data_IF_483067686544
#
_entry.id   IF_483067686544
#
_cell.length_a   1.000
_cell.length_b   1.000
_cell.length_c   1.000
_cell.angle_alpha   90.00
_cell.angle_beta   90.00
_cell.angle_gamma   90.00
#
_symmetry.space_group_name_H-M   'P 1'
#
loop_
_entity.id
_entity.type
_entity.pdbx_description
1 polymer ?
#
# COMPACT_ATOMS: atom_id res chain seq x y z
N UNK A 1 33.75 -51.35 68.35
CA UNK A 1 33.17 -50.43 68.33
C UNK A 1 33.18 -49.34 67.08
N UNK A 2 31.92 -49.79 66.32
CA UNK A 2 32.01 -49.32 65.02
C UNK A 2 30.74 -48.27 64.47
N UNK A 3 31.74 -46.76 64.43
CA UNK A 3 30.81 -46.09 63.87
C UNK A 3 29.85 -45.88 62.76
N UNK A 4 28.95 -46.35 61.98
CA UNK A 4 27.83 -46.39 61.26
C UNK A 4 27.12 -45.35 60.65
N UNK A 5 27.58 -44.54 59.41
CA UNK A 5 27.54 -43.38 58.99
C UNK A 5 26.49 -43.55 58.08
N UNK A 6 25.10 -42.87 58.16
CA UNK A 6 23.62 -42.90 57.46
C UNK A 6 24.27 -42.15 55.97
N UNK A 7 23.77 -42.76 54.78
CA UNK A 7 24.22 -42.16 53.49
C UNK A 7 22.70 -41.35 52.96
N UNK A 8 23.01 -40.50 53.13
CA UNK A 8 21.33 -38.93 53.26
C UNK A 8 21.84 -39.08 51.58
N UNK A 9 20.82 -40.18 50.82
CA UNK A 9 20.76 -39.82 49.22
C UNK A 9 19.83 -38.32 49.14
N UNK A 10 20.46 -37.85 48.45
CA UNK A 10 20.16 -35.79 48.12
C UNK A 10 19.09 -36.56 46.95
N UNK A 11 17.98 -36.34 46.81
CA UNK A 11 17.11 -36.44 45.96
C UNK A 11 16.88 -34.77 45.12
N UNK A 12 17.67 -34.75 43.82
CA UNK A 12 17.46 -33.62 42.96
C UNK A 12 16.23 -33.56 42.84
N UNK A 13 15.37 -32.51 43.19
CA UNK A 13 14.48 -32.85 41.66
C UNK A 13 14.56 -31.46 41.34
N UNK A 14 14.47 -32.07 39.71
CA UNK A 14 14.83 -30.86 38.66
C UNK A 14 13.81 -30.13 38.46
N UNK A 15 13.70 -28.98 38.96
CA UNK A 15 12.43 -28.43 38.10
C UNK A 15 12.64 -27.53 37.20
N UNK A 16 11.60 -28.58 36.04
CA UNK A 16 11.74 -27.67 34.29
C UNK A 16 10.59 -26.88 34.48
N UNK A 17 11.25 -25.81 34.91
CA UNK A 17 10.50 -24.60 33.93
C UNK A 17 10.04 -24.55 32.54
N UNK A 18 8.88 -25.27 31.96
CA UNK A 18 8.13 -25.00 30.57
C UNK A 18 7.69 -23.29 30.73
N UNK A 19 9.13 -22.89 30.07
CA UNK A 19 8.44 -21.69 29.05
C UNK A 19 7.31 -21.96 28.17
N UNK A 20 5.80 -21.43 28.71
CA UNK A 20 4.65 -21.31 27.69
C UNK A 20 5.06 -20.44 26.66
N UNK A 21 5.87 -20.15 25.95
CA UNK A 21 5.81 -19.54 24.73
C UNK A 21 4.06 -18.89 24.23
N UNK A 22 3.89 -17.82 24.82
CA UNK A 22 2.77 -16.72 24.53
C UNK A 22 2.57 -16.89 22.80
N UNK A 23 1.26 -17.37 22.73
CA UNK A 23 1.50 -16.83 20.92
C UNK A 23 1.56 -15.85 20.40
N UNK A 24 2.24 -15.19 20.06
CA UNK A 24 2.12 -14.34 19.31
C UNK A 24 1.01 -14.06 18.80
N UNK A 25 0.59 -12.80 19.48
CA UNK A 25 -0.75 -12.63 18.75
C UNK A 25 -0.79 -11.88 17.78
N UNK A 26 -0.99 -12.52 16.39
CA UNK A 26 -1.32 -11.14 15.24
C UNK A 26 -1.54 -9.84 15.45
N UNK A 27 -1.27 -8.98 14.61
CA UNK A 27 -1.13 -7.61 15.07
C UNK A 27 -1.42 -7.06 13.64
N UNK A 28 -1.55 -5.20 13.45
CA UNK A 28 -1.62 -4.69 12.13
C UNK A 28 -0.53 -3.63 12.39
N UNK A 29 0.29 -3.68 13.49
CA UNK A 29 0.72 -2.22 13.97
C UNK A 29 2.05 -1.48 12.62
N UNK A 30 2.86 -2.86 12.01
CA UNK A 30 4.05 -2.80 11.78
C UNK A 30 4.06 -2.63 10.08
N UNK A 31 2.59 -2.79 9.70
CA UNK A 31 2.28 -1.69 8.24
C UNK A 31 3.37 -0.39 7.97
N UNK A 32 4.01 -0.09 7.43
CA UNK A 32 5.03 1.37 6.60
C UNK A 32 4.04 1.35 4.99
N UNK A 33 3.99 2.96 5.14
CA UNK A 33 3.47 3.17 3.58
C UNK A 33 4.77 2.91 3.44
N UNK A 34 5.13 3.03 2.25
CA UNK A 34 6.13 2.62 1.03
C UNK A 34 5.94 3.58 0.19
N UNK A 35 4.70 3.16 -0.99
CA UNK A 35 4.57 3.94 -1.67
C UNK A 35 3.04 4.82 -1.69
N UNK A 36 3.07 6.34 -2.64
CA UNK A 36 2.01 6.42 -2.67
C UNK A 36 1.79 7.16 -4.07
N UNK A 37 0.85 7.43 -4.76
CA UNK A 37 0.30 7.61 -6.09
C UNK A 37 -1.24 7.91 -5.97
N UNK A 38 -0.51 9.26 -7.01
CA UNK A 38 -1.99 9.68 -7.93
C UNK A 38 -1.67 10.00 -9.16
N UNK A 39 -3.05 9.80 -10.50
CA UNK A 39 -2.37 10.34 -11.35
C UNK A 39 -3.05 12.38 -11.15
N UNK A 40 -3.20 12.81 -12.43
CA UNK A 40 -3.43 14.14 -12.35
C UNK A 40 -5.04 14.52 -11.93
N UNK A 41 -6.32 13.56 -12.40
CA UNK A 41 -7.26 14.06 -11.60
C UNK A 41 -7.45 13.28 -10.56
N UNK A 42 -6.81 12.36 -10.01
CA UNK A 42 -7.31 11.41 -8.55
C UNK A 42 -8.12 10.57 -8.57
N UNK A 43 -8.61 9.89 -9.90
CA UNK A 43 -9.26 9.41 -10.50
C UNK A 43 -8.73 7.54 -10.40
N UNK A 44 -7.29 7.94 -10.52
CA UNK A 44 -6.21 6.21 -10.28
C UNK A 44 -5.15 6.92 -9.02
N UNK A 45 -5.44 6.54 -7.83
CA UNK A 45 -4.76 6.60 -6.41
C UNK A 45 -4.24 4.66 -6.03
N UNK A 46 -3.00 4.96 -5.41
CA UNK A 46 -2.81 3.83 -4.25
C UNK A 46 -2.15 4.03 -3.28
N UNK A 47 -2.28 2.95 -2.26
CA UNK A 47 -0.89 3.33 -1.49
C UNK A 47 -0.88 2.13 -0.89
N UNK A 48 0.60 1.81 -1.31
CA UNK A 48 1.33 0.60 -0.62
C UNK A 48 1.88 0.97 0.47
N UNK A 49 1.71 -0.58 1.70
CA UNK A 49 2.22 -1.14 2.24
C UNK A 49 3.33 -2.30 2.48
N UNK A 50 4.03 -2.41 3.05
CA UNK A 50 5.45 -2.96 3.01
C UNK A 50 5.33 -3.22 4.91
N UNK A 51 5.31 -4.40 4.95
CA UNK A 51 6.19 -4.84 6.32
C UNK A 51 7.32 -5.72 6.04
N UNK A 52 8.37 -5.55 6.74
CA UNK A 52 9.60 -6.63 7.45
C UNK A 52 9.33 -7.40 8.48
N UNK A 53 8.06 -7.24 9.67
CA UNK A 53 7.97 -7.93 10.69
C UNK A 53 7.90 -9.37 10.53
N UNK A 54 9.02 -10.08 11.61
CA UNK A 54 8.90 -11.93 11.60
C UNK A 54 6.94 -12.33 12.08
N UNK A 55 6.18 -11.52 12.86
CA UNK A 55 5.11 -12.06 13.08
C UNK A 55 3.87 -11.36 12.28
N UNK A 56 2.97 -11.94 11.92
CA UNK A 56 1.94 -11.78 11.03
C UNK A 56 1.79 -10.61 11.93
N UNK A 57 1.36 -9.44 10.70
CA UNK A 57 0.48 -8.47 11.02
C UNK A 57 -0.46 -8.34 10.31
N UNK A 58 -2.12 -9.37 9.83
CA UNK A 58 -3.05 -9.33 9.38
C UNK A 58 -4.19 -9.24 9.82
N UNK A 59 -4.03 -8.30 11.05
CA UNK A 59 -5.52 -7.98 11.47
C UNK A 59 -5.92 -6.74 11.28
N UNK A 60 -6.18 -6.46 9.77
CA UNK A 60 -6.75 -4.97 9.47
C UNK A 60 -8.16 -4.64 9.71
N UNK A 61 -8.66 -5.76 10.01
CA UNK A 61 -10.59 -5.73 9.84
C UNK A 61 -10.92 -4.49 11.26
N UNK A 62 -12.04 -3.15 10.71
CA UNK A 62 -11.96 -2.14 11.36
C UNK A 62 -10.98 -1.16 12.03
N UNK A 63 -9.70 -1.64 11.25
CA UNK A 63 -8.86 -0.47 11.78
C UNK A 63 -9.15 0.56 10.51
N UNK A 64 -9.00 1.66 10.41
CA UNK A 64 -9.10 3.25 10.02
C UNK A 64 -7.61 3.36 9.17
N UNK A 65 -7.38 4.13 8.12
CA UNK A 65 -6.50 4.57 7.22
C UNK A 65 -7.08 5.90 7.00
N UNK A 66 -6.71 6.60 7.37
CA UNK A 66 -6.58 8.38 7.12
C UNK A 66 -5.97 9.34 6.09
N UNK A 67 -6.49 10.18 5.52
CA UNK A 67 -5.88 11.26 4.49
C UNK A 67 -6.08 12.66 5.33
N UNK A 68 -5.35 13.72 5.88
CA UNK A 68 -5.29 14.76 6.71
C UNK A 68 -4.34 15.60 6.31
N UNK A 69 -5.08 16.74 6.53
CA UNK A 69 -4.68 18.03 6.56
C UNK A 69 -4.73 18.77 8.29
N UNK A 70 -3.21 18.89 8.46
CA UNK A 70 -2.64 18.88 9.99
C UNK A 70 -3.71 18.06 10.91
N UNK A 71 -4.19 18.75 11.69
CA UNK A 71 -5.34 17.96 12.65
C UNK A 71 -6.65 17.57 12.08
N UNK A 72 -6.91 17.92 10.64
CA UNK A 72 -8.33 17.80 10.50
C UNK A 72 -8.48 16.33 8.83
N UNK A 73 -9.71 15.39 9.67
CA UNK A 73 -9.31 14.43 8.91
C UNK A 73 -9.89 14.88 7.21
N UNK A 74 -9.65 14.68 6.54
CA UNK A 74 -10.48 15.17 5.09
C UNK A 74 -10.81 13.76 4.69
N UNK A 75 -10.26 12.66 4.64
CA UNK A 75 -11.08 11.42 4.24
C UNK A 75 -10.82 10.07 4.87
N UNK A 76 -11.75 9.28 4.97
CA UNK A 76 -10.97 7.92 6.07
C UNK A 76 -11.79 6.37 5.33
N UNK A 77 -11.19 5.35 5.49
CA UNK A 77 -11.31 4.55 4.87
C UNK A 77 -11.18 3.65 5.95
N UNK A 78 -12.54 2.60 5.86
CA UNK A 78 -12.03 1.83 7.37
C UNK A 78 -11.89 0.10 6.56
N UNK A 79 -10.86 -0.61 6.94
CA UNK A 79 -10.97 -1.77 6.15
C UNK A 79 -11.91 -2.87 6.82
N UNK A 80 -12.50 -3.62 5.78
CA UNK A 80 -13.49 -4.28 5.83
C UNK A 80 -12.96 -5.99 6.23
N UNK A 81 -11.94 -6.28 6.29
CA UNK A 81 -11.58 -7.62 6.23
C UNK A 81 -10.15 -7.57 6.44
N UNK A 82 -9.78 -8.61 7.43
CA UNK A 82 -8.40 -9.08 7.75
C UNK A 82 -7.55 -9.35 6.40
N UNK A 83 -6.52 -9.35 6.44
CA UNK A 83 -5.35 -10.17 5.15
C UNK A 83 -5.20 -11.45 5.52
N UNK A 84 -4.97 -11.85 4.87
CA UNK A 84 -3.98 -13.33 4.48
C UNK A 84 -3.17 -13.65 5.43
N UNK A 85 -2.51 -14.66 5.59
CA UNK A 85 -1.22 -15.01 5.96
C UNK A 85 -0.20 -16.11 5.22
N UNK A 86 0.94 -16.18 5.32
CA UNK A 86 1.85 -15.70 6.38
C UNK A 86 1.95 -13.50 5.45
N UNK A 87 2.24 -13.17 6.63
CA UNK A 87 2.30 -11.94 6.05
C UNK A 87 3.67 -11.08 6.60
N UNK A 88 4.52 -12.00 6.54
CA UNK A 88 6.13 -11.86 6.60
C UNK A 88 6.47 -11.34 5.67
N UNK A 89 7.29 -10.18 5.53
CA UNK A 89 7.88 -9.36 4.55
C UNK A 89 7.08 -9.31 3.16
N UNK A 90 6.06 -9.08 3.46
CA UNK A 90 4.70 -8.53 2.21
C UNK A 90 3.93 -7.81 1.93
N UNK A 91 3.69 -7.17 1.12
CA UNK A 91 2.94 -5.99 0.63
C UNK A 91 1.72 -6.06 0.26
N UNK A 92 0.94 -5.04 0.67
CA UNK A 92 -0.72 -5.07 0.19
C UNK A 92 -0.73 -3.62 -0.33
N UNK A 93 -1.81 -3.73 -0.91
CA UNK A 93 -1.95 -2.30 -1.64
C UNK A 93 -3.90 -1.97 -1.53
N UNK A 94 -3.75 -0.93 -1.48
CA UNK A 94 -4.79 -0.16 -1.54
C UNK A 94 -4.98 0.94 -2.64
N UNK A 95 -6.19 0.98 -3.40
CA UNK A 95 -6.52 1.67 -4.70
C UNK A 95 -7.60 1.99 -5.13
N UNK A 96 -8.07 2.79 -5.59
CA UNK A 96 -9.22 3.16 -5.99
C UNK A 96 -9.44 2.55 -7.36
N UNK A 97 -10.89 2.07 -7.90
CA UNK A 97 -11.55 1.17 -8.49
C UNK A 97 -11.00 1.49 -9.95
N UNK A 98 -10.42 2.17 -10.44
CA UNK A 98 -10.18 2.09 -11.95
C UNK A 98 -8.29 1.67 -12.26
N UNK A 99 -8.07 1.95 -11.18
CA UNK A 99 -6.51 1.15 -10.80
C UNK A 99 -6.12 -0.08 -11.01
N UNK A 100 -7.37 -1.30 -11.35
CA UNK A 100 -7.01 -2.24 -11.67
C UNK A 100 -6.94 -2.64 -12.77
N UNK A 101 -7.55 -1.99 -14.02
CA UNK A 101 -7.60 -1.81 -15.29
C UNK A 101 -6.26 -0.91 -15.64
N UNK A 102 -5.98 -0.03 -15.12
CA UNK A 102 -4.54 0.77 -15.61
C UNK A 102 -3.73 -0.09 -15.13
N UNK A 103 -3.32 -0.68 -14.07
CA UNK A 103 -1.91 -1.21 -13.51
C UNK A 103 -1.91 -3.04 -13.98
N UNK A 104 -3.09 -3.37 -14.29
CA UNK A 104 -3.54 -4.62 -14.68
C UNK A 104 -2.97 -5.82 -13.44
N UNK A 105 -3.09 -5.40 -12.27
CA UNK A 105 -3.15 -6.03 -11.00
C UNK A 105 -4.28 -5.45 -10.34
N UNK A 106 -4.72 -6.50 -9.25
CA UNK A 106 -5.65 -5.79 -8.71
C UNK A 106 -5.28 -5.42 -7.25
N UNK A 107 -6.15 -4.76 -6.46
CA UNK A 107 -6.06 -3.89 -5.12
C UNK A 107 -6.27 -4.83 -3.73
N UNK A 108 -5.73 -5.20 -2.96
CA UNK A 108 -6.28 -6.17 -2.02
C UNK A 108 -7.00 -5.56 -1.30
N UNK A 109 -7.73 -3.74 -1.39
CA UNK A 109 -8.46 -3.04 -0.75
C UNK A 109 -8.58 -2.00 -1.48
N UNK A 110 -9.75 -1.89 -1.84
CA UNK A 110 -10.63 -0.98 -2.51
C UNK A 110 -11.02 0.55 -2.01
N UNK A 111 -10.42 1.84 -2.21
CA UNK A 111 -10.84 2.80 -1.85
C UNK A 111 -11.97 3.58 -2.64
N UNK A 112 -12.92 4.69 -2.15
CA UNK A 112 -13.63 5.23 -2.55
C UNK A 112 -12.93 5.78 -4.01
N UNK A 113 -14.33 5.79 -4.94
CA UNK A 113 -14.06 6.05 -6.85
C UNK A 113 -13.60 7.56 -6.76
N UNK A 114 -13.88 8.28 -5.91
CA UNK A 114 -14.09 9.79 -5.30
C UNK A 114 -12.61 10.12 -5.38
N UNK A 115 -11.69 8.93 -4.99
CA UNK A 115 -10.66 9.62 -4.41
C UNK A 115 -10.12 9.11 -3.07
N UNK A 116 -9.06 9.39 -2.10
CA UNK A 116 -8.66 9.60 -1.07
C UNK A 116 -7.45 10.17 -0.42
N UNK A 117 -6.65 10.72 -1.21
CA UNK A 117 -5.23 11.11 -1.32
C UNK A 117 -5.76 12.57 -1.78
N UNK A 118 -5.54 13.35 -1.18
CA UNK A 118 -5.93 14.78 -1.53
C UNK A 118 -4.50 15.53 -2.54
N UNK A 119 -5.50 16.21 -3.69
CA UNK A 119 -4.47 16.39 -4.83
C UNK A 119 -4.49 18.31 -4.29
N UNK A 120 -3.34 19.17 -4.51
CA UNK A 120 -3.26 20.29 -4.19
C UNK A 120 -3.00 21.04 -2.89
N UNK A 121 -2.82 20.05 -1.64
CA UNK A 121 -2.91 20.46 -0.35
C UNK A 121 -1.82 19.53 0.65
N UNK A 122 -1.21 20.03 1.48
CA UNK A 122 -0.41 19.45 2.72
C UNK A 122 -0.97 18.02 2.84
N UNK A 123 -0.90 16.40 2.39
CA UNK A 123 -2.20 15.43 2.95
C UNK A 123 -0.89 14.52 3.60
N UNK A 124 -1.62 13.68 4.37
CA UNK A 124 -1.03 13.29 5.55
C UNK A 124 -1.76 11.77 5.86
N UNK A 125 -0.91 10.84 4.49
CA UNK A 125 -1.58 9.25 5.00
C UNK A 125 -1.29 8.93 6.46
N UNK A 126 -1.94 8.20 7.06
CA UNK A 126 -1.71 7.42 8.35
C UNK A 126 -2.84 6.39 8.62
N UNK A 127 -2.34 5.23 8.78
CA UNK A 127 -2.91 3.89 9.08
C UNK A 127 -2.96 4.44 10.52
N UNK A 128 -4.48 4.55 11.08
CA UNK A 128 -4.56 5.06 12.68
C UNK A 128 -3.90 3.77 13.57
N UNK A 129 -3.40 4.63 14.89
CA UNK A 129 -2.96 3.50 15.99
C UNK A 129 -1.61 2.38 15.48
N UNK A 130 -1.35 2.73 14.28
CA UNK A 130 0.17 1.50 13.68
C UNK A 130 0.65 2.20 14.64
N UNK A 131 2.25 1.71 14.94
CA UNK A 131 3.38 2.04 15.28
C UNK A 131 4.29 2.74 14.24
N UNK A 132 4.12 2.94 13.02
CA UNK A 132 4.76 3.61 11.78
C UNK A 132 4.25 5.00 11.92
N UNK A 133 5.35 5.97 11.68
CA UNK A 133 5.11 7.28 10.99
C UNK A 133 3.87 7.31 10.17
N UNK A 134 3.01 8.70 10.63
CA UNK A 134 2.18 8.95 9.12
C UNK A 134 3.05 9.41 8.09
N UNK A 135 2.63 9.16 6.52
CA UNK A 135 3.11 9.60 5.22
C UNK A 135 2.92 10.82 4.85
N UNK A 136 3.78 11.81 5.20
CA UNK A 136 3.71 13.49 5.02
C UNK A 136 3.87 13.92 4.21
N UNK A 137 3.63 14.49 2.70
CA UNK A 137 3.91 14.94 1.57
C UNK A 137 3.19 16.27 1.23
N UNK A 138 3.80 17.46 0.86
CA UNK A 138 3.93 19.23 0.38
C UNK A 138 3.21 18.19 -0.95
N UNK A 139 1.96 19.21 -1.26
CA UNK A 139 1.07 19.69 -2.69
C UNK A 139 2.33 19.10 -3.90
N UNK A 140 3.12 19.53 -4.29
CA UNK A 140 4.58 19.72 -5.63
C UNK A 140 5.26 18.34 -5.34
N UNK A 141 5.27 17.72 -4.30
CA UNK A 141 6.09 16.52 -3.78
C UNK A 141 5.49 15.19 -4.51
N UNK A 142 3.74 15.40 -4.55
CA UNK A 142 3.20 13.67 -4.98
C UNK A 142 3.60 14.00 -6.69
N UNK A 143 3.94 13.43 -7.86
CA UNK A 143 4.23 13.55 -8.67
C UNK A 143 2.44 13.28 -9.54
N UNK A 144 2.23 13.85 -10.29
CA UNK A 144 0.41 13.42 -10.71
C UNK A 144 0.72 13.11 -12.75
N UNK A 145 1.78 12.81 -13.16
CA UNK A 145 2.21 12.46 -14.51
C UNK A 145 1.56 11.26 -14.84
N UNK A 146 1.03 10.43 -14.23
CA UNK A 146 0.74 9.51 -14.26
C UNK A 146 1.83 7.63 -14.23
N UNK A 147 3.16 8.27 -13.97
CA UNK A 147 4.30 7.19 -14.05
C UNK A 147 5.31 7.31 -13.18
N UNK A 148 4.89 8.22 -12.39
CA UNK A 148 5.88 8.56 -11.18
C UNK A 148 5.24 8.40 -9.79
N UNK A 149 5.53 7.78 -8.43
CA UNK A 149 5.40 7.73 -7.28
C UNK A 149 6.02 8.39 -6.68
N UNK A 150 5.69 8.99 -5.16
CA UNK A 150 6.80 8.50 -4.43
C UNK A 150 6.63 7.94 -3.26
N UNK A 151 7.79 7.48 -3.32
CA UNK A 151 8.82 5.71 -3.11
C UNK A 151 9.56 6.15 -1.34
N UNK A 152 9.42 5.82 -0.34
CA UNK A 152 9.78 5.58 0.77
C UNK A 152 10.93 4.58 1.21
N UNK A 153 10.57 3.59 0.32
CA UNK A 153 11.24 2.49 0.71
C UNK A 153 12.81 2.16 0.90
N UNK A 154 13.54 3.06 0.78
CA UNK A 154 14.95 3.20 1.18
C UNK A 154 15.37 4.13 2.07
N UNK A 155 13.77 4.94 2.72
CA UNK A 155 14.07 6.00 3.42
C UNK A 155 13.23 7.27 3.68
N UNK A 156 13.33 8.32 3.10
CA UNK A 156 12.93 9.69 3.13
C UNK A 156 11.93 9.69 1.93
N UNK A 157 10.90 9.85 1.74
CA UNK A 157 10.41 9.65 0.28
C UNK A 157 11.07 10.47 -0.99
N UNK A 158 11.00 9.96 -2.04
CA UNK A 158 11.58 10.08 -3.21
C UNK A 158 10.82 9.57 -4.73
N UNK A 159 10.79 10.97 -5.57
CA UNK A 159 10.11 10.46 -6.93
C UNK A 159 10.56 9.49 -7.36
N UNK A 160 9.62 8.29 -7.89
CA UNK A 160 10.78 6.91 -8.72
C UNK A 160 9.40 6.75 -9.65
N UNK A 161 10.44 5.55 -10.20
CA UNK A 161 8.96 4.75 -10.84
C UNK A 161 7.93 4.33 -10.33
N UNK A 162 6.06 4.58 -10.66
CA UNK A 162 6.03 3.57 -9.98
C UNK A 162 5.40 1.72 -10.01
N UNK A 163 5.78 1.04 -9.33
CA UNK A 163 5.92 -0.24 -9.04
C UNK A 163 5.01 -0.99 -7.90
N UNK A 164 3.84 -0.94 -7.88
CA UNK A 164 2.58 -1.09 -7.32
C UNK A 164 2.46 -2.59 -6.87
N UNK A 165 2.70 -3.58 -5.57
CA UNK A 165 2.48 -4.80 -5.65
C UNK A 165 1.51 -5.04 -4.65
N UNK A 166 0.54 -6.12 -4.95
CA UNK A 166 -0.36 -6.50 -3.85
C UNK A 166 0.16 -7.81 -3.30
N UNK A 167 -0.70 -8.24 -2.08
CA UNK A 167 -0.50 -9.25 -1.29
C UNK A 167 -0.45 -10.69 -2.00
N UNK A 168 -0.65 -10.74 -2.96
CA UNK A 168 0.00 -12.33 -3.70
C UNK A 168 1.20 -12.45 -4.10
N UNK A 169 1.73 -10.53 -4.31
CA UNK A 169 3.28 -10.85 -5.16
C UNK A 169 3.34 -10.38 -6.17
N UNK A 170 1.99 -9.77 -6.86
CA UNK A 170 2.07 -9.61 -7.89
C UNK A 170 2.50 -7.56 -8.20
N UNK A 171 3.37 -7.75 -9.23
CA UNK A 171 3.57 -6.21 -9.50
C UNK A 171 3.14 -5.62 -10.53
N UNK A 172 2.37 -4.39 -10.19
CA UNK A 172 1.92 -3.60 -11.63
C UNK A 172 2.98 -2.64 -12.15
N UNK A 173 2.32 -1.78 -13.25
CA UNK A 173 2.98 -0.12 -13.92
C UNK A 173 1.88 0.36 -14.27
N UNK A 174 1.53 1.42 -13.80
CA UNK A 174 1.01 2.74 -14.62
C UNK A 174 1.88 3.00 -15.50
N UNK A 175 1.04 3.22 -16.93
CA UNK A 175 1.40 3.80 -17.48
C UNK A 175 0.76 5.47 -18.31
N UNK A 176 0.97 6.43 -18.53
CA UNK A 176 0.28 7.20 -18.89
C UNK A 176 -0.89 6.85 -20.00
N UNK A 177 -2.33 7.33 -19.57
CA UNK A 177 -3.20 7.43 -20.83
C UNK A 177 -2.68 8.59 -22.27
N UNK A 178 -2.37 7.63 -23.27
CA UNK A 178 -2.72 8.23 -24.69
C UNK A 178 -3.17 9.17 -24.60
N UNK A 179 -3.08 11.04 -24.66
CA UNK A 179 -3.57 11.93 -24.17
C UNK A 179 -4.55 11.44 -25.46
N UNK A 180 -5.94 11.75 -25.16
CA UNK A 180 -6.85 11.98 -26.10
C UNK A 180 -7.10 12.67 -27.35
N UNK A 181 -6.54 13.84 -26.89
CA UNK A 181 -5.89 14.78 -28.06
C UNK A 181 -4.85 13.91 -29.38
N UNK A 182 -4.32 13.39 -28.61
CA UNK A 182 -3.16 12.26 -30.19
C UNK A 182 -4.08 11.98 -30.98
N UNK A 183 -5.45 10.54 -30.03
CA UNK A 183 -6.01 10.14 -31.25
C UNK A 183 -7.27 11.27 -31.48
N UNK A 184 -7.52 12.28 -31.31
CA UNK A 184 -8.18 13.09 -31.83
C UNK A 184 -8.09 13.67 -33.19
N UNK A 185 -6.71 13.99 -33.22
CA UNK A 185 -5.74 14.64 -34.53
C UNK A 185 -5.93 13.56 -35.14
N UNK A 186 -5.09 12.64 -35.13
CA UNK A 186 -4.95 11.39 -36.08
C UNK A 186 -6.31 10.84 -36.55
N UNK A 187 -7.72 11.26 -35.63
CA UNK A 187 -8.96 10.99 -36.71
C UNK A 187 -9.65 11.97 -37.77
N UNK A 188 -9.07 13.60 -36.89
CA UNK A 188 -9.44 14.31 -37.89
C UNK A 188 -8.65 14.76 -38.99
N UNK A 189 -7.48 14.14 -39.01
CA UNK A 189 -6.74 14.17 -40.37
C UNK A 189 -6.81 13.17 -41.10
N UNK A 190 -7.69 11.74 -41.07
CA UNK A 190 -8.08 11.20 -41.49
C UNK A 190 -9.49 11.30 -42.37
N UNK A 191 -10.20 12.08 -41.45
CA UNK A 191 -11.19 12.44 -42.10
C UNK A 191 -10.87 13.96 -42.91
N UNK A 192 -10.10 14.43 -42.88
CA UNK A 192 -9.43 15.55 -43.94
C UNK A 192 -9.24 14.67 -45.31
N UNK A 193 -8.26 13.92 -45.11
CA UNK A 193 -8.12 13.52 -46.35
C UNK A 193 -9.22 12.68 -47.16
N UNK A 194 -9.75 11.94 -46.93
CA UNK A 194 -10.77 11.50 -47.40
C UNK A 194 -11.57 12.83 -47.84
N UNK A 195 -12.33 14.12 -47.27
CA UNK A 195 -12.79 14.67 -48.01
C UNK A 195 -12.19 15.48 -49.08
N UNK A 196 -10.86 15.21 -49.25
CA UNK A 196 -9.89 16.06 -50.13
C UNK A 196 -10.05 14.82 -51.62
N UNK A 197 -10.01 13.73 -51.22
CA UNK A 197 -10.22 13.03 -52.45
C UNK A 197 -11.53 13.02 -53.15
N UNK A 198 -12.58 13.17 -52.31
CA UNK A 198 -14.15 13.34 -53.41
C UNK A 198 -13.65 14.50 -54.07
N UNK A 199 -13.78 15.54 -53.18
CA UNK A 199 -13.18 16.75 -54.03
C UNK A 199 -12.72 16.64 -55.58
N UNK A 200 -11.39 16.08 -55.50
CA UNK A 200 -10.92 15.82 -57.07
C UNK A 200 -11.40 14.77 -57.88
N UNK A 201 -12.62 13.72 -57.50
CA UNK A 201 -12.96 13.24 -58.72
C UNK A 201 -14.27 13.85 -59.27
N UNK A 202 -14.58 15.02 -59.09
CA UNK A 202 -15.55 15.81 -59.84
C UNK A 202 -15.31 16.80 -60.60
#
# INVERSE_FOLDING_TARGET
MGLRIPRHTALAAGFVVLLAAAPARATFHLWQIEEVFSNADGTIQYIEFHTTSLSNQNLMLNHVLTSNQGLTVLDSYTFPNNLGIPTQNKFFLVATPAFAAAAGIEPDYTLPAAGFIQLGVTDTVQLVAAFTPPFSFAPAALPTDGVHSLDASAGPAVVADNTPTNFAGQTGHLVPEPEATALGITAAGALGFFARRRRAAL
#
